data_IF_768321690873
#
_entry.id   IF_768321690873
#
_cell.length_a   1.000
_cell.length_b   1.000
_cell.length_c   1.000
_cell.angle_alpha   90.00
_cell.angle_beta   90.00
_cell.angle_gamma   90.00
#
_symmetry.space_group_name_H-M   'P 1'
#
loop_
_entity.id
_entity.type
_entity.pdbx_description
1 polymer ?
#
# COMPACT_ATOMS: atom_id res chain seq x y z
N UNK A 1 18.31 -26.88 -27.25
CA UNK A 1 17.22 -27.96 -27.51
C UNK A 1 18.14 -28.89 -26.86
N UNK A 2 18.10 -29.72 -25.94
CA UNK A 2 16.89 -30.22 -25.06
C UNK A 2 17.02 -30.20 -23.56
N UNK A 3 16.10 -29.37 -22.84
CA UNK A 3 15.82 -30.01 -22.05
C UNK A 3 14.94 -31.11 -21.39
N UNK A 4 15.79 -32.30 -21.43
CA UNK A 4 15.27 -33.46 -21.19
C UNK A 4 14.31 -33.30 -20.12
N UNK A 5 13.50 -34.22 -20.00
CA UNK A 5 12.33 -34.36 -18.49
C UNK A 5 13.03 -34.85 -17.45
N UNK A 6 13.93 -35.60 -18.08
CA UNK A 6 15.36 -36.16 -16.64
C UNK A 6 16.02 -34.91 -15.86
N UNK A 7 16.17 -33.80 -16.74
CA UNK A 7 16.69 -32.51 -15.82
C UNK A 7 15.85 -31.54 -14.90
N UNK A 8 14.29 -31.96 -15.55
CA UNK A 8 13.34 -31.32 -14.20
C UNK A 8 13.13 -32.28 -13.37
N UNK A 9 13.05 -33.65 -13.36
CA UNK A 9 13.59 -34.13 -12.40
C UNK A 9 14.47 -34.54 -11.59
N UNK A 10 15.74 -33.65 -12.24
CA UNK A 10 16.91 -33.46 -11.19
C UNK A 10 16.75 -32.09 -10.44
N UNK A 11 16.20 -30.95 -10.75
CA UNK A 11 15.65 -29.99 -10.00
C UNK A 11 14.52 -29.78 -9.22
N UNK A 12 13.58 -31.10 -9.58
CA UNK A 12 12.89 -31.56 -8.43
C UNK A 12 13.64 -32.31 -7.54
N UNK A 13 13.97 -33.68 -7.76
CA UNK A 13 14.73 -34.33 -6.41
C UNK A 13 15.90 -32.84 -5.43
N UNK A 14 16.41 -32.15 -6.35
CA UNK A 14 17.30 -31.68 -5.68
C UNK A 14 16.07 -30.59 -4.42
N UNK A 15 14.94 -30.20 -4.82
CA UNK A 15 13.72 -29.98 -4.24
C UNK A 15 13.70 -30.36 -3.05
N UNK A 16 13.34 -31.86 -3.24
CA UNK A 16 12.78 -32.47 -2.25
C UNK A 16 13.85 -33.43 -1.61
N UNK A 17 15.09 -33.15 -1.51
CA UNK A 17 16.00 -33.55 -0.62
C UNK A 17 16.74 -32.39 0.18
N UNK A 18 16.31 -31.18 -0.49
CA UNK A 18 16.72 -29.60 0.19
C UNK A 18 15.41 -29.57 1.34
N UNK A 19 14.12 -29.92 1.10
CA UNK A 19 13.03 -29.93 1.85
C UNK A 19 13.26 -30.55 2.74
N UNK A 20 13.42 -32.48 3.08
CA UNK A 20 13.99 -33.03 3.30
C UNK A 20 15.07 -32.84 4.64
N UNK A 21 16.15 -32.52 4.32
CA UNK A 21 17.49 -31.94 4.79
C UNK A 21 17.10 -30.88 6.08
N UNK A 22 16.19 -29.61 5.47
CA UNK A 22 15.62 -28.59 6.39
C UNK A 22 14.43 -29.41 7.50
N UNK A 23 13.85 -30.43 7.17
CA UNK A 23 13.00 -30.81 8.30
C UNK A 23 13.67 -31.87 9.06
N UNK A 24 14.94 -32.40 8.68
CA UNK A 24 15.44 -33.57 9.44
C UNK A 24 16.29 -32.39 10.22
N UNK A 25 16.95 -31.23 10.52
CA UNK A 25 17.47 -30.29 10.43
C UNK A 25 16.80 -29.65 11.80
N UNK A 26 15.93 -29.04 11.40
CA UNK A 26 14.42 -28.80 12.60
C UNK A 26 13.66 -29.76 13.38
N UNK A 27 13.72 -30.93 12.88
CA UNK A 27 13.17 -32.31 13.78
C UNK A 27 14.30 -32.96 14.98
N UNK A 28 16.00 -32.67 14.82
CA UNK A 28 16.87 -32.71 15.14
C UNK A 28 16.98 -31.97 15.80
N UNK A 29 16.80 -30.31 16.19
CA UNK A 29 16.89 -29.64 16.89
C UNK A 29 15.28 -29.09 17.88
N UNK A 30 14.39 -29.92 17.86
CA UNK A 30 13.21 -30.28 18.60
C UNK A 30 13.59 -31.40 19.69
N UNK A 31 14.01 -32.51 18.79
CA UNK A 31 13.94 -33.63 19.67
C UNK A 31 15.59 -33.56 21.06
N UNK A 32 16.52 -32.84 20.31
CA UNK A 32 17.18 -32.49 21.10
C UNK A 32 17.41 -31.28 22.33
N UNK A 33 16.47 -30.50 22.37
CA UNK A 33 15.87 -29.27 23.12
C UNK A 33 15.49 -29.82 23.72
N UNK A 34 15.52 -29.34 25.42
CA UNK A 34 14.98 -29.38 26.55
C UNK A 34 13.38 -28.76 26.85
N UNK A 35 12.46 -29.57 26.66
CA UNK A 35 11.39 -29.41 26.98
C UNK A 35 10.59 -28.47 28.18
N UNK A 36 10.52 -27.14 28.26
CA UNK A 36 10.40 -26.67 29.85
C UNK A 36 8.69 -25.71 29.35
N UNK A 37 7.86 -25.89 28.77
CA UNK A 37 6.69 -24.70 28.85
C UNK A 37 6.43 -24.37 29.58
N UNK A 38 7.20 -22.60 30.08
CA UNK A 38 6.35 -21.74 31.10
C UNK A 38 5.24 -20.66 30.45
N UNK A 39 4.40 -20.56 31.46
CA UNK A 39 3.44 -19.03 30.85
C UNK A 39 4.02 -17.92 30.34
N UNK A 40 5.22 -17.60 31.15
CA UNK A 40 6.38 -16.96 30.84
C UNK A 40 7.01 -16.88 29.75
N UNK A 41 7.59 -17.93 28.89
CA UNK A 41 7.83 -18.56 27.90
C UNK A 41 6.96 -18.23 26.66
N UNK A 42 5.73 -18.26 26.84
CA UNK A 42 4.80 -18.67 25.83
C UNK A 42 4.10 -17.51 25.91
N UNK A 43 4.23 -16.33 26.50
CA UNK A 43 3.42 -15.18 25.79
C UNK A 43 4.23 -14.30 24.86
N UNK A 44 3.70 -13.36 24.46
CA UNK A 44 3.89 -12.50 23.22
C UNK A 44 5.55 -11.84 24.10
N UNK A 45 6.44 -11.85 23.10
CA UNK A 45 7.71 -11.13 23.99
C UNK A 45 7.23 -9.77 23.80
N UNK A 46 7.15 -9.28 24.66
CA UNK A 46 8.04 -7.69 25.04
C UNK A 46 8.37 -6.84 26.13
N UNK A 47 9.13 -8.07 26.90
CA UNK A 47 9.43 -7.27 28.43
C UNK A 47 8.25 -7.35 29.44
N UNK A 48 7.57 -8.26 28.93
CA UNK A 48 6.49 -8.30 30.14
C UNK A 48 4.99 -6.72 30.05
N UNK A 49 5.66 -5.84 29.18
CA UNK A 49 4.36 -5.46 28.19
C UNK A 49 2.67 -5.99 27.47
N UNK A 50 2.00 -5.90 27.97
CA UNK A 50 0.99 -6.67 27.43
C UNK A 50 0.81 -5.74 25.86
N UNK A 51 0.41 -6.74 24.90
CA UNK A 51 0.63 -6.30 23.63
C UNK A 51 -0.65 -5.41 22.86
N UNK A 52 -0.15 -4.03 23.31
CA UNK A 52 -1.10 -2.87 23.19
C UNK A 52 -1.77 -2.86 21.91
N UNK A 53 -1.85 -3.70 20.94
CA UNK A 53 -2.40 -3.83 19.67
C UNK A 53 -3.59 -5.50 19.79
N UNK A 54 -4.95 -5.83 19.10
CA UNK A 54 -5.42 -6.86 18.66
C UNK A 54 -4.15 -7.22 17.53
N UNK A 55 -4.77 -8.50 16.58
CA UNK A 55 -3.85 -8.66 16.11
C UNK A 55 -4.39 -7.87 14.27
N UNK A 56 -5.84 -7.52 14.64
CA UNK A 56 -6.43 -7.13 13.36
C UNK A 56 -5.98 -5.33 13.29
N UNK A 57 -4.78 -4.85 14.15
CA UNK A 57 -4.19 -3.40 13.39
C UNK A 57 -4.14 -3.48 11.91
N UNK A 58 -4.60 -2.10 11.52
CA UNK A 58 -4.63 -1.70 10.46
C UNK A 58 -2.73 -1.30 9.80
N UNK A 59 -2.22 -1.87 8.93
CA UNK A 59 -1.08 -1.73 9.10
C UNK A 59 -1.37 -0.51 8.04
N UNK A 60 -0.31 0.35 7.56
CA UNK A 60 0.20 1.43 6.75
C UNK A 60 -0.19 0.61 5.42
N UNK A 61 -0.88 1.61 4.49
CA UNK A 61 -1.62 1.21 3.30
C UNK A 61 0.12 1.52 2.31
N UNK A 62 1.21 2.42 2.40
CA UNK A 62 2.38 2.25 1.60
C UNK A 62 2.66 0.89 1.51
N UNK A 63 2.70 -0.41 2.06
CA UNK A 63 2.98 -1.65 2.23
C UNK A 63 2.04 -2.12 0.50
N UNK A 64 0.96 -1.66 0.48
CA UNK A 64 0.29 -2.24 -0.47
C UNK A 64 0.82 -1.79 -1.83
N UNK A 65 1.09 0.05 -1.47
CA UNK A 65 1.47 0.52 -2.96
C UNK A 65 2.69 0.01 -3.36
N UNK A 66 3.50 -0.30 -2.71
CA UNK A 66 4.85 -1.28 -2.81
C UNK A 66 4.73 -2.30 -3.59
N UNK A 67 4.09 -3.09 -2.71
CA UNK A 67 3.92 -4.87 -3.52
C UNK A 67 2.82 -3.80 -4.93
N UNK A 68 1.79 -3.55 -4.80
CA UNK A 68 0.97 -3.11 -6.42
C UNK A 68 1.99 -2.86 -7.53
N UNK A 69 3.47 -1.52 -7.04
CA UNK A 69 3.98 -1.78 -8.32
C UNK A 69 5.46 -2.66 -8.69
N UNK A 70 5.88 -3.46 -7.32
CA UNK A 70 6.27 -4.73 -7.55
C UNK A 70 6.07 -5.38 -8.42
N UNK A 71 4.25 -6.03 -8.18
CA UNK A 71 3.86 -6.94 -9.10
C UNK A 71 3.60 -6.57 -10.72
N UNK A 72 3.63 -5.23 -10.44
CA UNK A 72 3.10 -4.44 -11.97
C UNK A 72 4.70 -4.63 -12.74
N UNK A 73 5.63 -4.21 -12.12
CA UNK A 73 6.98 -4.55 -12.84
C UNK A 73 7.61 -6.17 -13.11
N UNK A 74 6.78 -7.20 -12.19
CA UNK A 74 7.08 -8.23 -12.69
C UNK A 74 6.44 -8.71 -13.36
N UNK A 75 5.93 -8.46 -14.33
CA UNK A 75 4.89 -8.36 -15.26
C UNK A 75 5.39 -7.86 -16.49
N UNK A 76 6.12 -7.06 -16.54
CA UNK A 76 6.38 -6.37 -16.97
C UNK A 76 7.84 -7.09 -17.89
N UNK A 77 8.39 -8.01 -17.13
CA UNK A 77 9.78 -7.98 -16.98
C UNK A 77 9.92 -9.66 -18.45
N UNK A 78 8.40 -9.94 -17.91
CA UNK A 78 7.85 -11.21 -18.52
C UNK A 78 8.36 -10.71 -20.29
N UNK A 79 7.72 -9.25 -20.68
CA UNK A 79 7.64 -8.84 -21.83
C UNK A 79 8.77 -8.48 -22.06
N UNK A 80 9.82 -7.88 -21.17
CA UNK A 80 11.35 -7.85 -21.79
C UNK A 80 12.13 -9.00 -22.50
N UNK A 81 11.31 -10.20 -21.45
CA UNK A 81 12.34 -11.21 -21.62
C UNK A 81 11.65 -12.09 -23.28
N UNK A 82 10.29 -11.95 -23.53
CA UNK A 82 10.04 -12.27 -24.64
C UNK A 82 10.75 -12.05 -26.03
N UNK A 83 10.41 -10.42 -25.57
CA UNK A 83 11.36 -9.69 -26.75
C UNK A 83 12.72 -9.51 -27.52
N UNK A 84 13.29 -9.60 -25.54
CA UNK A 84 15.11 -10.22 -25.83
C UNK A 84 15.13 -11.25 -26.70
N UNK A 85 14.13 -12.78 -26.46
CA UNK A 85 14.15 -13.53 -26.97
C UNK A 85 13.71 -13.32 -28.47
N UNK A 86 13.64 -12.44 -29.18
CA UNK A 86 12.62 -12.59 -30.31
C UNK A 86 14.07 -11.63 -31.43
N UNK A 87 14.58 -10.91 -30.69
CA UNK A 87 15.72 -10.08 -31.38
C UNK A 87 17.44 -11.28 -31.46
N UNK A 88 17.00 -12.29 -30.65
CA UNK A 88 18.07 -13.20 -30.55
C UNK A 88 17.47 -14.31 -31.17
N UNK A 89 16.48 -14.85 -32.07
CA UNK A 89 15.81 -15.21 -32.73
C UNK A 89 16.62 -15.75 -34.01
N UNK A 90 17.79 -16.44 -34.61
CA UNK A 90 18.46 -16.22 -36.00
C UNK A 90 17.18 -16.37 -37.23
N UNK A 91 16.21 -16.94 -36.44
CA UNK A 91 15.27 -17.37 -37.82
C UNK A 91 14.34 -16.19 -38.50
N UNK A 92 14.19 -15.32 -37.40
CA UNK A 92 13.25 -14.08 -37.76
C UNK A 92 14.25 -13.08 -38.68
N UNK A 93 15.83 -13.13 -38.17
CA UNK A 93 16.67 -12.06 -39.08
C UNK A 93 16.18 -12.23 -40.80
N UNK A 94 15.75 -13.12 -41.53
CA UNK A 94 15.79 -12.91 -42.52
C UNK A 94 14.17 -12.18 -43.47
N UNK A 95 13.44 -11.78 -42.19
CA UNK A 95 12.00 -11.42 -42.66
C UNK A 95 12.23 -9.51 -42.48
N UNK A 96 12.48 -9.21 -44.10
CA UNK A 96 12.01 -7.75 -44.43
C UNK A 96 13.49 -7.06 -43.58
N UNK A 97 14.07 -5.78 -44.66
CA UNK A 97 15.67 -5.72 -45.05
C UNK A 97 15.65 -4.51 -42.95
N UNK A 98 14.16 -4.04 -42.19
CA UNK A 98 14.49 -3.46 -41.65
C UNK A 98 13.65 -3.83 -39.61
N UNK A 99 13.29 -5.41 -39.86
CA UNK A 99 12.77 -5.25 -38.69
C UNK A 99 13.45 -5.21 -37.39
N UNK A 100 14.76 -5.79 -37.39
CA UNK A 100 15.40 -5.39 -36.21
C UNK A 100 15.24 -3.97 -35.53
N UNK A 101 15.20 -2.90 -36.35
CA UNK A 101 14.84 -1.40 -35.96
C UNK A 101 13.56 -1.38 -35.45
N UNK A 102 12.29 -2.36 -35.78
CA UNK A 102 11.33 -1.82 -34.91
C UNK A 102 11.17 -2.15 -33.86
N UNK A 103 11.64 -3.87 -33.91
CA UNK A 103 11.68 -4.36 -32.48
C UNK A 103 12.42 -3.76 -31.45
N UNK A 104 13.54 -3.52 -32.20
CA UNK A 104 14.46 -2.23 -30.90
C UNK A 104 14.17 -1.73 -30.81
N UNK A 105 13.24 -0.77 -31.34
CA UNK A 105 12.62 0.91 -31.14
C UNK A 105 10.87 0.21 -29.78
N UNK A 106 10.57 -0.89 -30.27
CA UNK A 106 9.62 -0.69 -29.52
C UNK A 106 10.05 -1.14 -28.14
N UNK A 107 10.67 -1.90 -28.15
CA UNK A 107 11.36 -2.38 -26.60
C UNK A 107 11.57 -0.79 -25.98
N UNK A 108 12.60 -0.40 -26.34
CA UNK A 108 13.23 1.15 -25.97
C UNK A 108 11.96 1.71 -25.41
N UNK A 109 10.76 1.74 -26.42
CA UNK A 109 9.61 2.91 -26.34
C UNK A 109 8.90 2.24 -24.80
N UNK A 110 8.86 0.77 -24.42
CA UNK A 110 8.34 -0.03 -23.62
C UNK A 110 8.97 0.27 -22.19
N UNK A 111 10.22 0.21 -22.66
CA UNK A 111 10.95 0.58 -21.08
C UNK A 111 11.16 2.00 -20.82
N UNK A 112 10.77 3.14 -21.83
CA UNK A 112 10.37 4.30 -21.67
C UNK A 112 9.41 4.96 -20.61
N UNK A 113 8.47 3.95 -21.60
CA UNK A 113 6.76 4.13 -20.74
C UNK A 113 7.16 4.05 -19.19
N UNK A 114 7.72 2.70 -19.00
CA UNK A 114 7.95 2.35 -17.41
C UNK A 114 8.71 3.37 -16.79
N UNK A 115 10.17 3.91 -17.34
CA UNK A 115 10.81 4.50 -16.45
C UNK A 115 10.09 6.14 -16.47
N UNK A 116 8.86 6.09 -17.21
CA UNK A 116 8.30 7.31 -17.20
C UNK A 116 6.90 7.57 -16.05
N UNK A 117 6.47 6.21 -15.89
CA UNK A 117 5.66 5.65 -14.81
C UNK A 117 6.33 5.52 -13.15
N UNK A 118 7.33 5.09 -13.18
CA UNK A 118 7.91 4.93 -11.88
C UNK A 118 8.41 6.54 -11.48
N UNK A 119 9.24 7.20 -12.66
CA UNK A 119 9.47 9.19 -12.15
C UNK A 119 8.04 9.41 -11.98
N UNK A 120 6.79 9.31 -11.83
CA UNK A 120 5.77 10.10 -11.72
C UNK A 120 5.61 9.21 -10.40
N UNK A 121 5.35 8.33 -10.24
CA UNK A 121 5.34 7.56 -8.64
C UNK A 121 6.16 8.33 -7.82
N UNK A 122 7.67 8.63 -8.02
CA UNK A 122 8.72 9.34 -7.38
C UNK A 122 8.13 10.31 -7.28
N UNK A 123 8.24 11.29 -8.05
CA UNK A 123 7.56 12.74 -7.96
C UNK A 123 6.39 13.06 -7.12
N UNK A 124 5.75 11.89 -6.76
CA UNK A 124 4.29 12.21 -6.38
C UNK A 124 4.40 11.72 -4.47
N UNK A 125 5.65 11.43 -4.32
CA UNK A 125 6.46 10.85 -2.84
C UNK A 125 5.54 9.35 -2.52
N UNK A 126 4.80 8.99 -3.52
CA UNK A 126 4.45 7.42 -3.39
C UNK A 126 5.23 6.94 -2.49
N UNK A 127 6.48 6.45 -3.08
CA UNK A 127 7.03 5.85 -1.98
C UNK A 127 7.64 6.68 -0.79
N UNK A 128 8.22 7.00 -0.63
CA UNK A 128 8.27 7.33 0.45
C UNK A 128 7.89 7.19 2.05
N UNK A 129 8.90 7.02 2.46
CA UNK A 129 8.46 6.43 4.47
C UNK A 129 7.55 7.35 5.10
N UNK A 130 7.61 8.64 4.57
CA UNK A 130 6.80 9.68 5.79
C UNK A 130 5.86 10.39 5.20
N UNK A 131 5.28 9.77 4.05
CA UNK A 131 3.81 9.98 3.25
C UNK A 131 3.07 9.97 3.98
N UNK A 132 2.14 11.40 4.60
CA UNK A 132 1.44 11.58 5.75
C UNK A 132 -0.25 11.88 4.70
N UNK A 133 -0.73 10.85 4.87
CA UNK A 133 -2.27 11.06 4.30
C UNK A 133 -3.24 12.30 5.00
N UNK A 134 -2.76 12.12 6.18
CA UNK A 134 -3.22 13.35 7.05
C UNK A 134 -3.18 14.75 7.20
N UNK A 135 -2.57 15.62 6.17
CA UNK A 135 -1.80 16.69 5.71
C UNK A 135 -2.88 17.20 4.93
N UNK A 136 -3.34 16.57 4.11
CA UNK A 136 -4.50 16.84 2.99
C UNK A 136 -5.74 16.74 3.85
N UNK A 137 -6.44 16.00 4.63
CA UNK A 137 -7.70 16.07 5.54
C UNK A 137 -7.49 17.34 6.41
N UNK A 138 -6.61 17.75 6.89
CA UNK A 138 -6.06 18.44 8.01
C UNK A 138 -6.07 19.95 7.27
N UNK A 139 -5.74 20.09 6.11
CA UNK A 139 -6.27 21.42 5.25
C UNK A 139 -7.34 21.90 5.06
N UNK A 140 -8.22 21.06 4.90
CA UNK A 140 -9.64 20.38 4.42
C UNK A 140 -10.54 20.98 5.47
N UNK A 141 -10.18 20.45 7.35
CA UNK A 141 -11.18 20.43 7.43
C UNK A 141 -10.63 22.16 8.59
N UNK A 142 -9.12 22.24 8.41
CA UNK A 142 -9.19 23.76 8.67
C UNK A 142 -9.27 25.24 7.90
N UNK A 143 -9.62 24.70 6.57
CA UNK A 143 -10.45 25.51 5.95
C UNK A 143 -12.04 25.67 6.43
N UNK A 144 -12.32 24.55 6.16
CA UNK A 144 -13.92 24.28 7.09
C UNK A 144 -14.41 25.18 8.01
N UNK A 145 -13.02 25.09 8.84
CA UNK A 145 -13.34 25.44 10.11
C UNK A 145 -13.22 27.14 9.75
N UNK A 146 -12.16 27.64 9.34
CA UNK A 146 -12.22 28.76 8.82
C UNK A 146 -13.52 29.29 8.22
N UNK A 147 -14.01 28.85 7.49
CA UNK A 147 -15.06 28.76 6.94
C UNK A 147 -16.38 29.16 7.65
N UNK A 148 -16.71 28.31 8.60
CA UNK A 148 -17.39 28.55 9.78
C UNK A 148 -17.17 29.69 11.00
N UNK A 149 -16.17 29.48 11.02
CA UNK A 149 -15.66 30.35 11.92
C UNK A 149 -16.25 32.44 11.15
N UNK A 150 -15.69 32.77 9.96
CA UNK A 150 -16.14 33.85 9.01
C UNK A 150 -17.91 33.85 8.95
N UNK A 151 -18.53 32.78 8.58
CA UNK A 151 -19.80 32.98 9.06
C UNK A 151 -20.17 33.30 10.45
N UNK A 152 -19.74 32.63 11.35
CA UNK A 152 -20.27 32.75 12.91
C UNK A 152 -20.04 34.59 13.26
N UNK A 153 -18.41 34.84 12.83
CA UNK A 153 -18.71 36.54 12.93
C UNK A 153 -20.11 37.23 11.82
N UNK A 154 -20.17 36.84 10.85
CA UNK A 154 -21.29 37.77 10.05
C UNK A 154 -22.92 37.28 10.59
N UNK A 155 -22.89 36.33 11.27
CA UNK A 155 -24.35 36.01 11.77
C UNK A 155 -24.08 36.88 13.20
N UNK A 156 -23.33 36.86 13.68
CA UNK A 156 -23.48 37.52 15.34
C UNK A 156 -23.44 39.12 15.17
N UNK A 157 -22.99 39.67 14.23
CA UNK A 157 -23.72 41.00 13.93
C UNK A 157 -24.39 40.91 13.34
N UNK A 158 -24.91 40.23 12.29
CA UNK A 158 -26.67 40.32 12.15
C UNK A 158 -27.61 40.04 12.96
N UNK A 159 -27.44 39.15 14.42
CA UNK A 159 -27.86 38.68 15.45
C UNK A 159 -28.28 40.17 16.64
N UNK A 160 -27.01 40.67 16.43
CA UNK A 160 -26.86 41.78 17.21
C UNK A 160 -28.12 42.55 16.47
N UNK A 161 -27.58 43.20 15.15
CA UNK A 161 -28.71 43.84 14.75
C UNK A 161 -29.88 43.83 14.32
N UNK A 162 -30.44 42.47 14.53
CA UNK A 162 -31.97 42.60 14.87
C UNK A 162 -32.94 42.37 16.12
N UNK A 163 -31.36 42.04 17.46
CA UNK A 163 -31.93 42.27 18.64
C UNK A 163 -32.17 43.58 18.95
N UNK A 164 -31.49 44.41 18.94
CA UNK A 164 -31.62 46.16 18.52
C UNK A 164 -32.64 46.59 18.39
N UNK A 165 -33.43 45.82 17.07
CA UNK A 165 -34.40 45.99 16.35
C UNK A 165 -35.90 45.08 16.57
N UNK A 166 -35.77 44.83 17.39
CA UNK A 166 -36.71 43.90 17.42
C UNK A 166 -37.32 43.22 18.94
N UNK A 167 -37.55 44.67 20.10
CA UNK A 167 -38.17 44.09 21.30
C UNK A 167 -39.28 43.86 21.27
N UNK A 168 -39.41 41.82 21.50
CA UNK A 168 -40.26 41.44 21.46
C UNK A 168 -40.83 41.05 22.49
N UNK A 169 -42.44 41.31 22.92
CA UNK A 169 -43.08 41.10 24.20
C UNK A 169 -42.57 40.45 25.33
N UNK A 170 -42.18 40.15 26.23
CA UNK A 170 -41.92 39.21 26.85
C UNK A 170 -42.77 38.30 27.37
N UNK A 171 -44.20 38.18 27.13
CA UNK A 171 -44.91 37.56 27.54
C UNK A 171 -44.87 36.07 26.71
N UNK A 172 -44.22 35.77 25.63
CA UNK A 172 -44.18 34.24 24.94
C UNK A 172 -42.78 33.20 25.90
N UNK A 173 -42.27 34.04 26.44
CA UNK A 173 -41.12 33.01 27.56
C UNK A 173 -42.09 32.43 28.61
N UNK A 174 -43.30 32.99 29.12
CA UNK A 174 -43.98 31.52 30.02
C UNK A 174 -44.32 30.28 28.99
N UNK A 175 -44.66 30.59 28.16
CA UNK A 175 -45.96 29.92 27.25
C UNK A 175 -44.98 28.47 26.73
N UNK A 176 -43.22 28.58 26.98
CA UNK A 176 -42.47 27.44 26.62
C UNK A 176 -41.93 26.22 27.99
N UNK A 177 -41.93 27.17 29.08
CA UNK A 177 -41.74 26.22 30.01
C UNK A 177 -42.36 25.31 31.44
N UNK A 178 -43.59 25.52 30.22
CA UNK A 178 -45.06 24.46 30.78
C UNK A 178 -45.07 23.60 30.05
N UNK A 179 -44.15 23.32 29.50
CA UNK A 179 -44.13 21.76 28.19
C UNK A 179 -43.24 20.71 28.63
N UNK A 180 -42.48 21.14 29.83
CA UNK A 180 -41.29 19.93 30.31
C UNK A 180 -41.29 19.51 31.36
N UNK A 181 -42.40 19.96 31.80
CA UNK A 181 -42.72 18.87 33.11
C UNK A 181 -44.00 18.16 33.66
#
# INVERSE_FOLDING_TARGET
MLCSVSTFGLVLLFLIIGAFFALIALSIGKIFRPHNPTKEKLSTYECGEETVMGSWGKFNIRFYLIALVFVLFEVEIIFLFSWSKILTDSKLQGLESNWQIYAFTEGLLFILILVIGLAYLWKNNLLDWQFDFSQKDKKQLSLSENLIASQQGTNAELVNKKENNQTVPTSLYQKINTRYN
#
